data_IF_660685115619
#
_entry.id   IF_660685115619
#
_cell.length_a   1.000
_cell.length_b   1.000
_cell.length_c   1.000
_cell.angle_alpha   90.00
_cell.angle_beta   90.00
_cell.angle_gamma   90.00
#
_symmetry.space_group_name_H-M   'P 1'
#
loop_
_entity.id
_entity.type
_entity.pdbx_description
1 polymer ?
#
# COMPACT_ATOMS: atom_id res chain seq x y z
N UNK A 1 80.06 -37.59 -28.32
CA UNK A 1 79.35 -38.64 -28.52
C UNK A 1 77.47 -38.28 -28.90
N UNK A 2 76.85 -38.71 -29.91
CA UNK A 2 75.81 -38.17 -30.27
C UNK A 2 74.71 -38.82 -29.89
N UNK A 3 73.80 -38.67 -29.39
CA UNK A 3 72.69 -39.64 -28.96
C UNK A 3 71.63 -38.35 -28.96
N UNK A 4 70.70 -38.64 -30.28
CA UNK A 4 69.28 -37.97 -30.63
C UNK A 4 68.69 -38.93 -29.63
N UNK A 5 67.35 -38.47 -28.98
CA UNK A 5 66.30 -38.77 -28.22
C UNK A 5 64.97 -37.80 -29.10
N UNK A 6 63.98 -38.24 -30.31
CA UNK A 6 63.04 -38.13 -30.20
C UNK A 6 61.57 -38.15 -29.81
N UNK A 7 61.31 -36.47 -28.91
CA UNK A 7 60.25 -37.21 -28.28
C UNK A 7 58.67 -36.85 -29.13
N UNK A 8 57.58 -38.17 -29.12
CA UNK A 8 56.56 -37.54 -29.90
C UNK A 8 55.23 -36.10 -29.25
N UNK A 9 54.96 -35.48 -29.66
CA UNK A 9 54.10 -34.42 -29.06
C UNK A 9 52.65 -35.15 -28.85
N UNK A 10 51.57 -35.49 -28.01
CA UNK A 10 50.61 -35.82 -27.87
C UNK A 10 49.77 -34.78 -27.49
N UNK A 11 49.39 -34.35 -29.02
CA UNK A 11 48.50 -33.22 -28.64
C UNK A 11 46.82 -33.46 -28.25
N UNK A 12 46.37 -33.60 -26.97
CA UNK A 12 45.22 -34.28 -26.22
C UNK A 12 44.15 -32.48 -26.64
N UNK A 13 43.37 -32.70 -27.72
CA UNK A 13 41.97 -31.98 -27.52
C UNK A 13 41.09 -32.45 -26.17
N UNK A 14 40.88 -31.54 -25.32
CA UNK A 14 40.17 -31.14 -24.01
C UNK A 14 38.95 -30.71 -24.91
N UNK A 15 37.62 -31.36 -25.40
CA UNK A 15 36.02 -31.09 -25.18
C UNK A 15 35.98 -30.51 -24.51
N UNK A 16 35.85 -29.21 -24.07
CA UNK A 16 35.19 -28.17 -23.36
C UNK A 16 33.68 -28.08 -23.71
N UNK A 17 32.80 -29.22 -22.45
CA UNK A 17 31.52 -29.33 -22.16
C UNK A 17 31.08 -28.04 -21.69
N UNK A 18 30.34 -27.30 -22.49
CA UNK A 18 29.65 -25.66 -21.49
C UNK A 18 28.63 -26.28 -20.45
N UNK A 19 28.47 -25.88 -19.56
CA UNK A 19 27.72 -26.01 -18.70
C UNK A 19 26.77 -25.05 -18.64
N UNK A 20 25.39 -25.44 -19.35
CA UNK A 20 23.97 -24.50 -19.61
C UNK A 20 23.19 -24.68 -18.02
N UNK A 21 23.78 -24.15 -17.37
CA UNK A 21 22.74 -24.33 -15.73
C UNK A 21 21.97 -23.94 -15.95
N UNK A 22 20.47 -24.68 -15.66
CA UNK A 22 19.31 -24.46 -15.60
C UNK A 22 18.85 -22.89 -14.69
N UNK A 23 17.73 -22.03 -15.85
CA UNK A 23 17.10 -20.76 -14.93
C UNK A 23 16.61 -21.57 -13.57
N UNK A 24 16.90 -21.04 -12.81
CA UNK A 24 16.61 -21.41 -11.06
C UNK A 24 15.20 -20.79 -11.83
N UNK A 25 13.80 -21.89 -10.84
CA UNK A 25 12.33 -21.28 -10.88
C UNK A 25 12.14 -20.04 -10.22
N UNK A 26 11.43 -19.19 -10.86
CA UNK A 26 10.82 -17.93 -10.85
C UNK A 26 10.12 -18.21 -9.88
N UNK A 27 10.08 -18.17 -8.39
CA UNK A 27 9.28 -18.23 -6.94
C UNK A 27 8.31 -17.18 -7.27
N UNK A 28 6.72 -17.61 -7.93
CA UNK A 28 6.33 -16.64 -8.45
C UNK A 28 5.54 -16.59 -6.93
N UNK A 29 6.00 -15.96 -6.12
CA UNK A 29 5.36 -15.35 -4.75
C UNK A 29 4.22 -14.79 -5.18
N UNK A 30 2.47 -15.26 -4.34
CA UNK A 30 1.28 -15.11 -5.17
C UNK A 30 0.71 -14.15 -5.26
N UNK A 31 0.83 -13.47 -6.37
CA UNK A 31 0.71 -12.07 -7.34
C UNK A 31 -0.38 -11.79 -6.37
N UNK A 32 0.31 -10.29 -5.79
CA UNK A 32 -0.77 -8.86 -5.04
C UNK A 32 -1.81 -9.27 -4.50
N UNK A 33 -2.13 -9.72 -3.61
CA UNK A 33 -2.93 -9.64 -3.04
C UNK A 33 -3.11 -7.92 -2.74
N UNK A 34 -4.64 -8.13 -2.49
CA UNK A 34 -4.93 -6.65 -1.97
C UNK A 34 -5.21 -5.92 -0.58
N UNK A 35 -4.93 -4.87 -0.58
CA UNK A 35 -4.57 -4.11 0.74
C UNK A 35 -5.47 -4.72 2.21
N UNK A 36 -6.22 -4.92 2.01
CA UNK A 36 -7.06 -5.78 3.20
C UNK A 36 -6.24 -6.98 4.15
N UNK A 37 -6.19 -7.65 2.87
CA UNK A 37 -5.33 -8.90 3.29
C UNK A 37 -3.82 -8.97 3.07
N UNK A 38 -2.93 -8.24 2.78
CA UNK A 38 -1.63 -8.03 2.94
C UNK A 38 -1.47 -7.21 3.88
N UNK A 39 -0.75 -7.99 4.89
CA UNK A 39 -0.02 -7.43 6.22
C UNK A 39 1.51 -7.22 6.53
N UNK A 40 1.78 -6.77 7.53
CA UNK A 40 3.02 -6.48 8.10
C UNK A 40 3.90 -6.99 9.46
N UNK A 41 3.21 -7.62 9.99
CA UNK A 41 3.48 -8.22 11.20
C UNK A 41 3.68 -10.09 11.13
N UNK A 42 4.57 -10.14 11.24
CA UNK A 42 4.72 -11.53 11.69
C UNK A 42 4.26 -12.46 12.84
N UNK A 43 3.77 -13.94 12.94
CA UNK A 43 2.99 -14.52 13.77
C UNK A 43 3.81 -14.07 15.04
N UNK A 44 5.78 -14.13 15.18
CA UNK A 44 6.04 -13.98 16.09
C UNK A 44 6.13 -12.57 16.99
N UNK A 45 5.80 -11.19 15.69
CA UNK A 45 5.86 -9.85 15.82
C UNK A 45 4.13 -9.77 16.64
N UNK A 46 3.29 -10.78 16.94
CA UNK A 46 2.10 -10.60 17.20
C UNK A 46 0.99 -10.55 16.18
N UNK A 47 1.44 -10.34 15.35
CA UNK A 47 -0.30 -10.97 14.50
C UNK A 47 -1.28 -11.38 14.91
N UNK A 48 -2.24 -11.52 14.53
CA UNK A 48 -3.38 -11.98 14.49
C UNK A 48 -3.52 -13.18 13.83
N UNK A 49 -4.37 -14.13 13.81
CA UNK A 49 -4.56 -15.19 12.83
C UNK A 49 -4.76 -15.26 11.29
N UNK A 50 -4.37 -15.72 10.58
CA UNK A 50 -4.40 -15.58 9.24
C UNK A 50 -6.23 -15.48 9.02
N UNK A 51 -6.98 -16.41 9.29
CA UNK A 51 -8.60 -16.15 9.03
C UNK A 51 -9.34 -15.20 10.31
N UNK A 52 -8.83 -14.36 10.63
CA UNK A 52 -8.86 -12.86 11.47
C UNK A 52 -10.18 -12.53 11.01
N UNK A 53 -10.26 -12.33 9.15
CA UNK A 53 -11.83 -11.80 8.54
C UNK A 53 -13.12 -13.14 8.48
N UNK A 54 -12.49 -13.96 8.88
CA UNK A 54 -13.36 -15.30 8.47
C UNK A 54 -15.06 -15.39 9.36
N UNK A 55 -15.69 -15.19 8.42
CA UNK A 55 -17.03 -14.92 8.81
C UNK A 55 -17.74 -14.00 9.59
N UNK A 56 -16.80 -12.99 9.00
CA UNK A 56 -17.28 -11.58 8.96
C UNK A 56 -17.88 -11.04 7.43
N UNK A 57 -19.37 -10.56 7.47
CA UNK A 57 -19.83 -9.44 6.58
C UNK A 57 -18.67 -8.46 5.51
N UNK A 58 -19.20 -8.66 4.70
CA UNK A 58 -18.43 -6.85 3.70
C UNK A 58 -19.02 -5.60 4.83
N UNK A 59 -20.03 -5.52 4.84
CA UNK A 59 -20.78 -4.66 5.24
C UNK A 59 -20.44 -4.24 6.61
N UNK A 60 -19.64 -5.62 7.92
CA UNK A 60 -19.70 -5.46 9.47
C UNK A 60 -18.25 -5.37 9.28
N UNK A 61 -17.07 -5.13 8.09
CA UNK A 61 -16.05 -5.32 8.04
C UNK A 61 -16.15 -3.55 7.46
N UNK A 62 -16.63 -3.06 6.54
CA UNK A 62 -16.82 -1.57 6.04
C UNK A 62 -17.29 -0.65 7.23
N UNK A 63 -18.28 -1.15 8.14
CA UNK A 63 -18.57 -0.30 9.00
C UNK A 63 -17.74 -0.05 10.50
N UNK A 64 -16.73 -1.76 10.73
CA UNK A 64 -16.10 -1.55 12.02
C UNK A 64 -14.68 -0.31 11.28
N UNK A 65 -14.18 -0.52 10.04
CA UNK A 65 -13.09 0.23 9.61
C UNK A 65 -13.28 1.46 9.67
N UNK A 66 -14.65 1.80 8.99
CA UNK A 66 -15.46 3.25 9.21
C UNK A 66 -15.27 3.86 10.36
N UNK A 67 -15.36 2.92 11.45
CA UNK A 67 -15.87 3.67 12.68
C UNK A 67 -14.25 3.75 13.74
N UNK A 68 -13.48 3.25 13.01
CA UNK A 68 -11.81 3.16 13.70
C UNK A 68 -11.28 4.57 14.47
N UNK A 69 -10.95 4.80 15.30
CA UNK A 69 -10.56 6.18 16.06
C UNK A 69 -9.73 6.91 15.32
N UNK A 70 -9.57 7.73 14.49
CA UNK A 70 -8.06 8.58 14.07
C UNK A 70 -7.69 9.05 15.05
N UNK A 71 -8.12 9.11 16.31
CA UNK A 71 -6.98 9.60 17.17
C UNK A 71 -7.91 8.16 18.59
N UNK A 72 -7.16 7.43 18.92
CA UNK A 72 -7.22 6.88 20.11
C UNK A 72 -7.46 7.43 20.94
N UNK A 73 -8.49 7.36 21.55
CA UNK A 73 -8.64 7.59 23.38
C UNK A 73 -7.27 7.12 24.12
N UNK A 74 -6.54 5.99 23.83
CA UNK A 74 -5.32 5.77 24.90
C UNK A 74 -4.56 4.83 23.99
N UNK A 75 -3.03 4.88 24.36
CA UNK A 75 -2.54 3.79 23.70
C UNK A 75 -2.14 2.57 23.41
N UNK A 76 -2.83 2.12 24.48
CA UNK A 76 -3.51 0.49 24.17
C UNK A 76 -4.73 0.34 23.39
N UNK A 77 -5.69 1.48 23.23
CA UNK A 77 -6.35 1.65 22.02
C UNK A 77 -5.60 1.56 20.46
N UNK A 78 -4.92 2.21 20.05
CA UNK A 78 -3.85 2.63 18.92
C UNK A 78 -3.33 1.40 19.00
N UNK A 79 -2.92 1.07 19.92
CA UNK A 79 -1.38 -0.62 19.43
C UNK A 79 -2.85 -1.73 19.32
N UNK A 80 -3.54 -2.03 20.22
CA UNK A 80 -4.54 -2.88 19.24
C UNK A 80 -5.05 -3.18 18.09
N UNK A 81 -5.87 -1.16 17.64
CA UNK A 81 -6.40 -0.95 16.47
C UNK A 81 -5.03 -1.04 15.10
N UNK A 82 -3.80 -0.30 15.63
CA UNK A 82 -2.39 -1.12 15.09
C UNK A 82 -2.11 -2.54 14.71
N UNK A 83 -2.62 -3.50 15.31
CA UNK A 83 -2.14 -4.69 15.83
C UNK A 83 -3.24 -5.51 14.41
N UNK A 84 -4.35 -5.00 14.78
CA UNK A 84 -5.51 -5.89 13.62
C UNK A 84 -4.98 -5.24 12.46
N UNK A 85 -4.52 -3.48 11.88
CA UNK A 85 -4.75 -3.37 10.59
C UNK A 85 -3.42 -3.95 10.22
N UNK A 86 -2.40 -4.28 10.55
CA UNK A 86 -1.12 -5.04 10.24
C UNK A 86 -0.81 -6.31 10.01
N UNK A 87 -2.40 -6.88 10.59
CA UNK A 87 -2.02 -8.41 10.60
C UNK A 87 -2.32 -8.74 9.30
N UNK A 88 -1.73 -9.87 8.64
CA UNK A 88 -2.07 -10.20 7.16
C UNK A 88 -3.35 -11.14 7.37
N UNK A 89 -4.25 -11.74 6.16
CA UNK A 89 -5.33 -12.22 6.48
C UNK A 89 -5.27 -13.32 4.94
N UNK A 90 -5.67 -14.49 4.98
CA UNK A 90 -6.34 -15.57 3.96
C UNK A 90 -6.48 -15.49 2.62
N UNK A 91 -7.68 -14.30 3.25
CA UNK A 91 -8.71 -14.02 2.28
C UNK A 91 -9.40 -12.85 2.55
N UNK A 92 -9.69 -11.56 1.89
CA UNK A 92 -10.62 -10.75 1.97
C UNK A 92 -11.99 -11.45 1.32
N UNK A 93 -12.77 -10.93 2.19
CA UNK A 93 -14.46 -10.97 1.40
C UNK A 93 -14.60 -10.61 0.15
N UNK A 94 -15.50 -10.39 -0.33
CA UNK A 94 -15.93 -9.89 -2.05
C UNK A 94 -15.69 -8.35 -1.01
N UNK A 95 -15.02 -7.25 -2.36
CA UNK A 95 -15.13 -6.30 -2.03
C UNK A 95 -13.43 -5.91 -1.65
N UNK A 96 -13.10 -6.93 -1.08
CA UNK A 96 -11.25 -6.75 -0.93
C UNK A 96 -10.60 -4.82 -1.33
N UNK A 97 -11.05 -4.87 -2.39
CA UNK A 97 -10.15 -3.38 -2.62
C UNK A 97 -10.98 -2.35 -2.15
N UNK A 98 -11.68 -2.30 -2.34
CA UNK A 98 -12.71 -1.26 -1.27
C UNK A 98 -12.36 -1.19 0.57
N UNK A 99 -12.46 -2.41 0.58
CA UNK A 99 -12.07 -2.57 2.50
C UNK A 99 -10.67 -2.64 2.84
N UNK A 100 -9.97 -2.72 1.62
CA UNK A 100 -8.54 -2.31 1.57
C UNK A 100 -7.99 -1.32 1.62
N UNK A 101 -8.64 0.17 0.76
CA UNK A 101 -8.62 1.04 0.76
C UNK A 101 -9.22 1.80 2.23
N UNK A 102 -9.95 1.09 2.79
CA UNK A 102 -10.58 1.70 4.33
C UNK A 102 -9.78 1.39 5.36
N UNK A 103 -9.07 0.35 5.19
CA UNK A 103 -8.08 -0.14 5.90
C UNK A 103 -6.36 1.12 5.52
N UNK A 104 -5.80 1.47 4.74
CA UNK A 104 -4.90 1.83 4.07
C UNK A 104 -5.60 3.62 4.72
N UNK A 105 -7.13 3.76 4.58
CA UNK A 105 -7.26 5.23 5.09
C UNK A 105 -7.29 5.09 6.43
N UNK A 106 -7.43 4.14 7.62
CA UNK A 106 -7.46 3.96 8.90
C UNK A 106 -6.39 4.12 8.98
N UNK A 107 -5.43 3.95 8.72
CA UNK A 107 -4.02 3.42 8.57
C UNK A 107 -3.20 5.01 8.90
N UNK A 108 -3.49 5.57 7.69
CA UNK A 108 -2.69 7.18 7.36
C UNK A 108 -3.67 8.10 8.25
N UNK A 109 -4.92 7.80 8.08
CA UNK A 109 -5.94 8.86 9.06
C UNK A 109 -5.64 8.80 10.75
N UNK A 110 -4.99 7.56 11.29
CA UNK A 110 -4.33 7.53 12.35
C UNK A 110 -2.91 7.94 12.79
N UNK A 111 -2.23 8.14 11.81
CA UNK A 111 -0.96 8.79 11.73
C UNK A 111 0.39 7.35 11.63
N UNK A 112 -0.10 6.41 11.37
CA UNK A 112 0.62 5.31 10.76
C UNK A 112 0.74 5.02 9.53
N UNK A 113 1.33 6.03 8.70
CA UNK A 113 2.02 6.93 7.38
C UNK A 113 2.62 5.91 6.69
N UNK A 114 3.69 5.32 7.29
CA UNK A 114 4.99 4.35 6.66
C UNK A 114 4.43 2.57 6.46
N UNK A 115 3.36 2.43 7.51
CA UNK A 115 3.14 1.22 6.99
C UNK A 115 2.13 1.42 6.06
N UNK A 116 0.83 2.31 6.04
CA UNK A 116 0.28 2.62 5.03
C UNK A 116 1.04 2.46 3.59
N UNK A 117 1.70 3.20 3.44
CA UNK A 117 2.47 3.16 2.60
C UNK A 117 3.39 2.04 2.24
N UNK A 118 3.80 1.36 2.86
CA UNK A 118 4.42 -0.04 2.87
C UNK A 118 3.01 -1.06 2.03
N UNK A 119 2.20 -0.98 2.78
CA UNK A 119 1.10 -1.78 2.54
C UNK A 119 0.87 -1.39 0.80
N UNK A 120 0.41 -0.35 1.09
CA UNK A 120 -0.34 0.29 -0.09
C UNK A 120 1.10 -0.48 -1.26
N UNK A 121 2.33 -0.55 -1.53
CA UNK A 121 2.87 -0.68 -2.45
C UNK A 121 3.33 -2.24 -2.42
N UNK A 122 2.85 -2.97 -1.46
CA UNK A 122 2.69 -4.50 -1.61
C UNK A 122 1.76 -5.01 -2.01
N UNK A 123 0.28 -4.15 -2.53
CA UNK A 123 -0.66 -4.88 -3.31
C UNK A 123 -1.08 -4.15 -4.12
N UNK A 124 -2.34 -4.91 -5.06
CA UNK A 124 -3.07 -4.94 -6.56
C UNK A 124 -3.57 -3.94 -5.78
N UNK A 125 -4.60 -3.15 -7.12
CA UNK A 125 -5.76 -2.72 -7.43
C UNK A 125 -6.02 -1.24 -6.60
N UNK A 126 -4.63 -0.66 -5.89
CA UNK A 126 -4.86 0.47 -5.12
C UNK A 126 -4.93 1.61 -5.45
N UNK A 127 -4.09 1.94 -6.69
CA UNK A 127 -3.93 3.17 -7.16
C UNK A 127 -5.98 3.58 -8.05
N UNK A 128 -6.33 2.62 -8.65
CA UNK A 128 -7.94 2.37 -8.93
C UNK A 128 -8.84 3.04 -7.67
N UNK A 129 -8.60 2.09 -6.47
CA UNK A 129 -9.11 2.37 -5.85
C UNK A 129 -9.54 4.16 -5.00
N UNK A 130 -10.59 4.40 -5.02
CA UNK A 130 -10.79 5.86 -4.03
C UNK A 130 -10.36 5.90 -3.06
N UNK A 131 -10.61 4.73 -2.01
CA UNK A 131 -10.36 5.13 -0.50
C UNK A 131 -8.51 5.20 -0.31
N UNK A 132 -7.94 3.99 -1.00
CA UNK A 132 -6.13 4.12 -1.16
C UNK A 132 -5.87 5.23 -1.79
N UNK A 133 -6.16 5.89 -2.71
CA UNK A 133 -6.01 7.44 -3.16
C UNK A 133 -6.52 8.72 -2.09
N UNK A 134 -7.43 8.60 -1.18
CA UNK A 134 -7.57 9.32 -0.21
C UNK A 134 -6.68 9.18 0.68
N UNK A 135 -6.34 7.46 1.26
CA UNK A 135 -5.20 7.04 1.85
C UNK A 135 -4.16 8.05 1.89
N UNK A 136 -3.73 7.80 0.64
CA UNK A 136 -2.32 8.47 0.18
C UNK A 136 -2.28 9.83 0.42
N UNK A 137 -3.74 10.67 0.24
CA UNK A 137 -3.06 11.91 0.19
C UNK A 137 -3.00 12.33 1.56
N UNK A 138 -3.82 11.87 2.66
CA UNK A 138 -4.25 11.68 3.64
C UNK A 138 -2.52 11.86 4.20
N UNK A 139 -1.91 10.56 3.24
CA UNK A 139 -0.31 10.67 3.97
C UNK A 139 0.45 11.20 3.74
N UNK A 140 0.20 11.97 2.89
CA UNK A 140 1.36 13.12 1.79
C UNK A 140 1.17 14.34 2.66
N UNK A 141 -0.38 14.55 2.92
CA UNK A 141 -0.38 15.70 4.47
C UNK A 141 0.06 15.43 5.77
N UNK A 142 -0.02 14.61 5.90
CA UNK A 142 0.78 14.12 7.28
C UNK A 142 2.17 14.21 7.22
N UNK A 143 2.99 13.88 6.09
CA UNK A 143 4.35 13.76 5.81
C UNK A 143 4.84 15.26 5.43
N UNK A 144 3.67 16.26 5.72
CA UNK A 144 3.99 17.75 4.82
C UNK A 144 4.39 17.58 3.34
N UNK A 145 3.94 16.93 2.60
CA UNK A 145 4.40 17.31 0.97
C UNK A 145 2.76 17.29 0.96
N UNK A 146 2.24 18.60 1.14
CA UNK A 146 1.10 19.31 0.55
C UNK A 146 0.84 19.00 -0.96
N UNK A 147 2.07 19.03 -1.76
CA UNK A 147 1.99 19.22 -3.47
C UNK A 147 1.59 17.66 -4.04
N UNK A 148 1.91 16.77 -3.48
CA UNK A 148 1.72 15.54 -3.47
C UNK A 148 0.43 14.92 -3.69
N UNK A 149 -0.15 15.85 -2.30
CA UNK A 149 -1.83 15.60 -1.91
C UNK A 149 -2.62 16.23 -3.16
N UNK A 150 -2.06 17.56 -3.14
CA UNK A 150 -2.70 18.57 -4.24
C UNK A 150 -2.74 17.79 -5.22
N UNK A 151 -1.44 17.00 -5.82
CA UNK A 151 -1.87 16.50 -7.28
C UNK A 151 -2.95 15.64 -7.37
N UNK A 152 -2.91 14.55 -6.06
CA UNK A 152 -3.84 13.24 -6.36
C UNK A 152 -5.10 13.67 -6.09
N UNK A 153 -5.82 15.10 -5.64
CA UNK A 153 -6.90 16.04 -5.65
C UNK A 153 -7.14 16.24 -6.85
N UNK A 154 -6.00 16.53 -7.96
CA UNK A 154 -6.32 16.97 -9.12
C UNK A 154 -7.54 16.10 -9.98
N UNK A 155 -7.06 14.57 -9.74
CA UNK A 155 -6.68 13.44 -10.60
C UNK A 155 -8.19 12.65 -10.42
N UNK A 156 -8.78 13.24 -9.21
CA UNK A 156 -9.75 12.98 -8.51
C UNK A 156 -11.01 13.34 -9.27
N UNK A 157 -11.72 12.75 -9.98
CA UNK A 157 -13.30 13.50 -10.71
C UNK A 157 -14.37 13.27 -9.79
N UNK A 158 -14.56 12.20 -9.36
CA UNK A 158 -15.84 12.17 -7.81
C UNK A 158 -15.89 12.73 -7.03
N UNK A 159 -15.39 13.98 -6.87
CA UNK A 159 -15.39 15.00 -5.75
C UNK A 159 -16.34 16.00 -5.61
N UNK A 160 -17.20 15.61 -6.12
CA UNK A 160 -18.10 16.68 -5.71
C UNK A 160 -18.91 16.33 -4.19
N UNK A 161 -19.01 14.98 -4.10
CA UNK A 161 -20.04 14.62 -2.86
C UNK A 161 -19.26 14.15 -1.70
N UNK A 162 -17.59 13.98 -1.72
CA UNK A 162 -16.94 14.03 -0.64
C UNK A 162 -16.35 15.05 -0.06
N UNK A 163 -16.81 15.27 1.64
CA UNK A 163 -16.34 16.35 1.73
C UNK A 163 -14.71 16.44 1.91
N UNK A 164 -13.56 15.01 1.53
CA UNK A 164 -12.64 15.46 2.20
C UNK A 164 -11.78 16.12 0.98
N UNK A 165 -12.32 15.59 -0.22
CA UNK A 165 -11.60 15.95 -1.41
C UNK A 165 -12.34 17.43 -1.58
N UNK A 166 -13.34 18.09 -1.10
CA UNK A 166 -13.40 19.45 -1.43
C UNK A 166 -12.70 19.92 0.26
N UNK A 167 -12.39 20.10 1.12
CA UNK A 167 -11.16 20.45 1.62
C UNK A 167 -10.10 20.69 1.06
N UNK A 168 -9.70 19.16 0.95
CA UNK A 168 -8.04 19.29 0.38
C UNK A 168 -8.43 20.88 -0.73
N UNK A 169 -9.10 20.36 -2.06
CA UNK A 169 -9.33 21.38 -2.95
C UNK A 169 -9.14 23.22 -2.43
N UNK A 170 -10.27 23.33 -1.14
CA UNK A 170 -9.98 24.53 -0.66
C UNK A 170 -8.46 24.87 0.17
N UNK A 171 -7.64 23.92 0.68
CA UNK A 171 -6.53 23.50 1.10
C UNK A 171 -5.65 23.98 -0.26
N UNK A 172 -5.70 23.58 -1.19
CA UNK A 172 -4.92 23.73 -2.29
C UNK A 172 -5.05 24.92 -3.59
N UNK A 173 -6.20 25.64 -3.23
CA UNK A 173 -6.68 26.75 -3.68
C UNK A 173 -5.48 27.91 -2.71
N UNK A 174 -6.00 27.63 -1.74
CA UNK A 174 -5.28 28.36 -1.00
C UNK A 174 -3.67 28.73 -0.77
N UNK A 175 -3.18 27.36 -0.72
CA UNK A 175 -1.68 27.34 -1.32
C UNK A 175 -1.20 27.75 -2.36
N UNK A 176 -1.97 27.83 -3.88
CA UNK A 176 -1.85 28.26 -5.05
C UNK A 176 -1.60 30.35 -5.19
N UNK A 177 -2.35 30.99 -3.44
CA UNK A 177 -2.89 31.86 -3.85
C UNK A 177 -3.93 32.72 -4.06
N UNK A 178 -4.82 31.16 -4.66
CA UNK A 178 -6.25 31.73 -5.55
C UNK A 178 -7.40 31.82 -4.40
N UNK A 179 -7.15 32.56 -3.43
CA UNK A 179 -8.36 32.73 -2.53
C UNK A 179 -9.92 33.00 -2.71
N UNK A 180 -10.32 33.48 -4.43
CA UNK A 180 -11.59 33.91 -4.31
C UNK A 180 -11.85 32.40 -4.80
N UNK A 181 -11.14 31.44 -5.41
CA UNK A 181 -11.60 29.86 -5.98
C UNK A 181 -11.80 29.39 -4.10
N UNK A 182 -10.96 29.77 -3.21
CA UNK A 182 -10.76 28.75 -2.01
C UNK A 182 -12.25 29.54 -1.40
N UNK A 183 -12.28 30.93 -1.41
CA UNK A 183 -14.15 31.09 -0.68
C UNK A 183 -15.13 30.59 -1.44
N UNK A 184 -14.69 30.86 -2.83
CA UNK A 184 -16.04 30.30 -3.45
C UNK A 184 -16.23 28.79 -3.24
N UNK A 185 -15.28 27.56 -3.19
CA UNK A 185 -14.96 26.20 -2.53
C UNK A 185 -15.54 26.22 -0.94
N UNK A 186 -15.18 26.92 -0.18
CA UNK A 186 -15.57 27.19 1.10
C UNK A 186 -17.50 27.23 1.25
N UNK A 187 -17.41 28.56 0.68
CA UNK A 187 -19.38 28.40 0.60
C UNK A 187 -19.96 27.26 -0.01
N UNK A 188 -19.30 26.45 -1.26
CA UNK A 188 -20.42 25.36 -1.69
C UNK A 188 -20.09 24.21 -0.83
N UNK A 189 -19.57 24.55 0.29
CA UNK A 189 -18.90 23.25 1.49
C UNK A 189 -20.11 23.74 2.53
N UNK A 190 -19.86 24.57 2.62
CA UNK A 190 -20.96 25.03 3.78
C UNK A 190 -22.59 25.06 3.80
N UNK A 191 -22.82 25.03 2.53
CA UNK A 191 -24.23 24.73 1.61
C UNK A 191 -24.84 22.98 2.17
N UNK A 192 -24.19 22.28 2.55
CA UNK A 192 -24.43 20.86 2.52
C UNK A 192 -24.18 20.59 3.92
#
# INVERSE_FOLDING_TARGET
MRNILLFALLLGATDAAAQTAPLAPIEQSALASDALSTGLLSREAGALPADLWRGASREDLAFLLGALPTRPSSPAIGQAMRRVLLSPAESAPDGAIALGGAKLRSLAASGFVDEAREIEGLSSGTQSDPGSVEAMAIADLLAGDQQAACDKGRRVEAARDNSFWMRLRIVCYAAANELDAAELALGILGER
#
